data_IF_339814573058
#
_entry.id   IF_339814573058
#
_cell.length_a   1.000
_cell.length_b   1.000
_cell.length_c   1.000
_cell.angle_alpha   90.00
_cell.angle_beta   90.00
_cell.angle_gamma   90.00
#
_symmetry.space_group_name_H-M   'P 1'
#
loop_
_entity.id
_entity.type
_entity.pdbx_description
1 polymer ?
#
# COMPACT_ATOMS: atom_id res chain seq x y z
N UNK A 1 -86.82 8.63 15.97
CA UNK A 1 -85.26 8.55 16.06
C UNK A 1 -85.19 7.93 15.30
N UNK A 2 -84.18 7.80 14.09
CA UNK A 2 -83.37 7.42 13.16
C UNK A 2 -81.70 7.39 13.52
N UNK A 3 -81.16 6.96 13.96
CA UNK A 3 -79.68 7.18 13.93
C UNK A 3 -78.89 6.67 12.77
N UNK A 4 -78.16 7.36 11.88
CA UNK A 4 -77.66 7.42 11.14
C UNK A 4 -76.40 7.50 11.09
N UNK A 5 -75.57 6.10 10.86
CA UNK A 5 -74.62 5.41 10.43
C UNK A 5 -73.34 6.13 9.06
N UNK A 6 -72.53 7.29 9.49
CA UNK A 6 -71.55 7.62 9.08
C UNK A 6 -70.36 6.78 8.70
N UNK A 7 -70.19 5.83 8.06
CA UNK A 7 -69.04 5.31 7.79
C UNK A 7 -68.05 6.23 6.53
N UNK A 8 -67.12 7.12 7.19
CA UNK A 8 -66.43 8.13 6.17
C UNK A 8 -65.09 7.12 6.11
N UNK A 9 -65.02 6.75 5.04
CA UNK A 9 -64.07 6.16 4.18
C UNK A 9 -63.12 7.69 3.55
N UNK A 10 -61.70 7.94 4.54
CA UNK A 10 -60.80 9.01 4.34
C UNK A 10 -60.01 8.27 3.88
N UNK A 11 -59.75 8.00 2.98
CA UNK A 11 -57.74 7.43 2.21
C UNK A 11 -56.69 8.05 3.10
N UNK A 12 -56.24 6.69 3.70
CA UNK A 12 -54.58 7.32 4.37
C UNK A 12 -54.05 7.33 2.94
N UNK A 13 -53.60 9.09 2.91
CA UNK A 13 -52.31 9.42 2.19
C UNK A 13 -51.39 8.50 2.73
N UNK A 14 -50.80 7.32 2.17
CA UNK A 14 -49.67 6.88 2.37
C UNK A 14 -48.77 8.09 1.58
N UNK A 15 -48.04 9.19 2.66
CA UNK A 15 -46.87 9.52 1.95
C UNK A 15 -45.91 8.50 1.79
N UNK A 16 -45.61 7.87 0.81
CA UNK A 16 -44.18 7.45 0.59
C UNK A 16 -43.13 8.29 0.11
N UNK A 17 -43.02 8.63 1.49
CA UNK A 17 -41.86 9.05 1.57
C UNK A 17 -40.26 8.46 0.70
N UNK A 18 -40.06 9.27 -0.91
CA UNK A 18 -39.57 9.18 -1.34
C UNK A 18 -37.77 9.19 -0.50
N UNK A 19 -37.47 8.11 0.10
CA UNK A 19 -36.25 8.06 0.43
C UNK A 19 -35.31 7.99 -1.11
N UNK A 20 -35.46 9.81 -0.92
CA UNK A 20 -34.22 10.23 -2.17
C UNK A 20 -32.66 9.76 -1.70
N UNK A 21 -31.93 9.21 -1.76
CA UNK A 21 -30.83 8.39 -1.29
C UNK A 21 -30.04 9.94 -1.69
N UNK A 22 -30.18 10.72 -1.11
CA UNK A 22 -28.82 11.51 -1.35
C UNK A 22 -27.76 10.90 -1.08
N UNK A 23 -27.00 10.67 -2.57
CA UNK A 23 -25.62 10.34 -2.62
C UNK A 23 -24.78 10.85 -1.97
N UNK A 24 -24.66 10.57 -0.48
CA UNK A 24 -23.74 11.23 0.46
C UNK A 24 -22.22 11.53 0.23
N UNK A 25 -22.00 12.72 -0.29
CA UNK A 25 -20.80 13.22 -1.12
C UNK A 25 -19.78 13.63 0.56
N UNK A 26 -19.26 12.52 0.27
CA UNK A 26 -17.87 12.42 1.39
C UNK A 26 -16.75 13.66 1.32
N UNK A 27 -16.71 14.62 2.04
CA UNK A 27 -15.38 15.27 1.84
C UNK A 27 -13.90 14.97 1.77
N UNK A 28 -13.51 14.79 1.15
CA UNK A 28 -12.10 14.05 1.51
C UNK A 28 -11.06 15.29 1.56
N UNK A 29 -9.94 15.19 2.43
CA UNK A 29 -9.08 16.76 2.18
C UNK A 29 -8.48 16.52 1.41
N UNK A 30 -8.41 17.40 -0.33
CA UNK A 30 -7.67 16.52 -1.24
C UNK A 30 -6.02 16.29 -1.60
N UNK A 31 -5.82 17.56 -0.37
CA UNK A 31 -4.23 17.53 -0.56
C UNK A 31 -3.70 16.68 0.39
N UNK A 32 -4.09 15.88 1.74
CA UNK A 32 -3.83 14.46 2.25
C UNK A 32 -3.87 13.75 1.55
N UNK A 33 -4.87 13.31 0.87
CA UNK A 33 -5.48 12.29 0.03
C UNK A 33 -4.26 12.10 -1.25
N UNK A 34 -4.10 13.35 -1.93
CA UNK A 34 -2.90 13.21 -2.85
C UNK A 34 -1.64 13.04 -2.45
N UNK A 35 -1.27 13.82 -0.94
CA UNK A 35 0.13 13.23 -0.69
C UNK A 35 0.30 11.90 -0.21
N UNK A 36 -0.60 10.84 0.47
CA UNK A 36 -0.86 9.97 0.35
C UNK A 36 -0.45 8.99 -0.73
N UNK A 37 -1.27 9.22 -2.15
CA UNK A 37 -1.27 8.46 -3.15
C UNK A 37 0.31 8.69 -3.52
N UNK A 38 0.93 9.42 -3.59
CA UNK A 38 1.77 9.88 -4.56
C UNK A 38 3.05 8.81 -3.49
N UNK A 39 2.98 9.23 -2.06
CA UNK A 39 3.89 8.08 -1.20
C UNK A 39 3.76 6.88 -1.52
N UNK A 40 2.37 6.48 -1.39
CA UNK A 40 2.27 4.85 -1.35
C UNK A 40 3.07 4.90 -2.96
N UNK A 41 2.66 5.23 -3.77
CA UNK A 41 2.66 5.06 -5.38
C UNK A 41 4.70 4.95 -5.13
N UNK A 42 5.32 5.82 -4.66
CA UNK A 42 6.51 5.74 -4.35
C UNK A 42 7.38 4.56 -4.28
N UNK A 43 6.47 3.93 -2.73
CA UNK A 43 6.95 3.55 -2.11
C UNK A 43 6.74 1.97 -2.48
N UNK A 44 5.78 1.57 -3.59
CA UNK A 44 5.31 0.40 -4.42
C UNK A 44 5.97 0.54 -5.47
N UNK A 45 6.40 1.33 -6.49
CA UNK A 45 6.99 1.08 -7.41
C UNK A 45 8.82 0.73 -7.35
N UNK A 46 9.10 1.48 -6.14
CA UNK A 46 10.77 1.10 -5.82
C UNK A 46 10.47 -0.17 -5.24
N UNK A 47 9.97 -0.29 -4.62
CA UNK A 47 10.09 -1.67 -3.59
C UNK A 47 9.86 -3.10 -4.74
N UNK A 48 8.51 -2.80 -6.00
CA UNK A 48 8.80 -3.57 -7.06
C UNK A 48 10.11 -3.31 -8.18
N UNK A 49 10.63 -2.63 -7.77
CA UNK A 49 11.64 -2.79 -8.91
C UNK A 49 13.37 -3.08 -8.47
N UNK A 50 13.17 -3.35 -7.38
CA UNK A 50 14.52 -3.34 -6.43
C UNK A 50 14.34 -4.79 -6.91
N UNK A 51 12.87 -5.26 -5.95
CA UNK A 51 12.86 -7.27 -6.28
C UNK A 51 13.32 -7.71 -7.75
N UNK A 52 12.46 -7.14 -8.44
CA UNK A 52 12.44 -7.02 -10.04
C UNK A 52 14.07 -7.63 -10.39
N UNK A 53 14.83 -6.06 -10.07
CA UNK A 53 15.79 -6.74 -10.67
C UNK A 53 17.04 -7.85 -9.82
N UNK A 54 16.35 -7.94 -8.58
CA UNK A 54 16.77 -8.77 -7.60
C UNK A 54 16.57 -10.35 -8.29
N UNK A 55 15.38 -10.38 -8.95
CA UNK A 55 15.14 -12.02 -9.66
C UNK A 55 16.10 -11.83 -11.16
N UNK A 56 16.55 -10.63 -11.45
CA UNK A 56 17.06 -11.12 -12.72
C UNK A 56 18.76 -11.22 -12.59
N UNK A 57 19.01 -10.49 -11.12
CA UNK A 57 20.30 -11.22 -10.60
C UNK A 57 20.52 -12.75 -9.94
N UNK A 58 19.53 -13.12 -9.30
CA UNK A 58 19.85 -14.32 -9.07
C UNK A 58 19.49 -15.36 -10.29
N UNK A 59 18.50 -15.18 -11.63
CA UNK A 59 18.71 -16.06 -12.97
C UNK A 59 20.24 -16.09 -13.24
N UNK A 60 20.91 -14.88 -13.25
CA UNK A 60 22.36 -14.63 -14.03
C UNK A 60 23.45 -15.52 -12.95
N UNK A 61 22.64 -15.78 -11.81
CA UNK A 61 23.69 -16.32 -10.97
C UNK A 61 23.14 -17.94 -10.88
N UNK A 62 22.20 -18.57 -11.40
CA UNK A 62 21.74 -19.56 -11.34
C UNK A 62 21.27 -19.92 -10.08
N UNK A 63 20.61 -19.20 -8.98
CA UNK A 63 20.37 -19.57 -8.07
C UNK A 63 18.99 -19.28 -7.77
N UNK A 64 17.92 -20.56 -7.09
CA UNK A 64 16.76 -20.21 -6.63
C UNK A 64 16.81 -18.77 -6.30
N UNK A 65 14.83 -18.35 -6.83
CA UNK A 65 14.55 -17.19 -6.47
C UNK A 65 13.77 -17.42 -5.09
N UNK A 66 14.06 -16.80 -4.38
CA UNK A 66 13.22 -16.89 -2.42
C UNK A 66 12.30 -16.29 -2.77
N UNK A 67 10.71 -17.34 -2.45
CA UNK A 67 10.08 -16.69 -2.09
C UNK A 67 8.94 -15.54 -2.11
N UNK A 68 9.65 -14.87 -0.98
CA UNK A 68 9.45 -13.25 -0.71
C UNK A 68 9.47 -12.41 -1.77
N UNK A 69 10.91 -12.40 -2.71
CA UNK A 69 10.70 -11.74 -3.68
C UNK A 69 9.52 -11.58 -4.74
N UNK A 70 8.71 -12.42 -5.22
CA UNK A 70 8.05 -12.83 -5.95
C UNK A 70 6.43 -11.83 -5.09
N UNK A 71 6.56 -12.56 -4.03
CA UNK A 71 5.36 -12.08 -2.81
C UNK A 71 5.70 -10.54 -2.85
N UNK A 72 6.59 -9.85 -2.33
CA UNK A 72 6.88 -8.22 -2.50
C UNK A 72 5.93 -7.65 -3.72
N UNK A 73 6.89 -7.96 -4.78
CA UNK A 73 6.19 -7.48 -5.58
C UNK A 73 4.85 -7.76 -6.25
N UNK A 74 3.99 -9.04 -6.16
CA UNK A 74 2.46 -8.87 -6.00
C UNK A 74 1.91 -8.07 -4.97
N UNK A 75 2.58 -7.99 -4.07
CA UNK A 75 1.51 -6.78 -2.69
C UNK A 75 1.98 -5.70 -3.63
N UNK A 76 3.32 -5.31 -4.10
CA UNK A 76 3.32 -4.03 -4.47
C UNK A 76 2.74 -3.59 -5.76
N UNK A 77 2.16 -4.85 -6.71
CA UNK A 77 1.34 -4.52 -7.50
C UNK A 77 -0.13 -4.52 -7.45
N UNK A 78 -0.87 -5.30 -6.41
CA UNK A 78 -1.63 -4.84 -5.81
C UNK A 78 -1.58 -3.56 -4.88
N UNK A 79 -1.11 -3.24 -4.59
CA UNK A 79 -1.41 -1.57 -4.10
C UNK A 79 -1.33 -0.58 -5.50
N UNK A 80 -0.44 -0.88 -6.00
CA UNK A 80 -0.39 0.12 -7.67
C UNK A 80 -1.86 -0.32 -8.54
N UNK A 81 -2.54 -1.28 -8.30
CA UNK A 81 -3.91 -1.56 -8.87
C UNK A 81 -5.00 -0.94 -8.35
N UNK A 82 -4.78 -1.18 -6.65
CA UNK A 82 -5.71 -0.15 -5.39
C UNK A 82 -5.59 1.47 -5.80
N UNK A 83 -4.56 1.89 -5.92
CA UNK A 83 -4.37 3.36 -6.34
C UNK A 83 -5.37 3.83 -7.64
N UNK A 84 -4.91 2.62 -8.45
CA UNK A 84 -5.22 2.86 -9.76
C UNK A 84 -6.87 3.09 -10.10
N UNK A 85 -7.00 1.68 -9.02
CA UNK A 85 -9.18 1.63 -8.55
C UNK A 85 -9.36 3.32 -7.88
N UNK A 86 -8.68 3.95 -6.96
CA UNK A 86 -8.77 4.80 -5.91
C UNK A 86 -8.95 6.33 -7.26
N UNK A 87 -8.34 5.87 -8.10
CA UNK A 87 -8.08 7.22 -9.61
C UNK A 87 -9.39 7.45 -10.20
N UNK A 88 -9.79 6.12 -10.45
CA UNK A 88 -11.06 6.01 -11.05
C UNK A 88 -12.61 6.32 -10.47
N UNK A 89 -12.25 6.00 -8.99
CA UNK A 89 -13.60 6.41 -7.83
C UNK A 89 -13.43 7.81 -7.58
N UNK A 90 -12.45 8.63 -8.34
CA UNK A 90 -12.35 10.18 -7.55
C UNK A 90 -12.58 11.06 -9.36
N UNK A 91 -12.23 9.93 -10.33
CA UNK A 91 -13.22 10.41 -11.94
C UNK A 91 -14.90 10.23 -11.52
N UNK A 92 -15.21 9.58 -11.25
CA UNK A 92 -16.90 9.25 -10.96
C UNK A 92 -17.13 10.22 -9.23
N UNK A 93 -16.63 10.86 -8.71
CA UNK A 93 -17.25 11.34 -7.17
C UNK A 93 -17.69 10.32 -6.52
N UNK A 94 -17.20 9.54 -6.51
CA UNK A 94 -17.75 8.06 -5.60
C UNK A 94 -17.07 7.69 -4.76
N UNK A 95 -16.15 8.36 -4.05
CA UNK A 95 -15.39 7.88 -3.07
C UNK A 95 -15.86 7.39 -1.94
N UNK A 96 -16.06 6.12 -1.82
CA UNK A 96 -16.74 5.49 -0.69
C UNK A 96 -15.41 4.95 0.82
N UNK A 97 -15.74 5.76 1.58
CA UNK A 97 -15.17 5.21 2.69
C UNK A 97 -15.02 3.96 2.85
N UNK A 98 -15.76 3.01 3.00
CA UNK A 98 -15.79 1.59 3.51
C UNK A 98 -14.73 0.73 2.35
N UNK A 99 -14.79 0.89 1.17
CA UNK A 99 -13.43 0.41 0.43
C UNK A 99 -12.57 0.97 0.68
N UNK A 100 -12.14 1.76 0.66
CA UNK A 100 -10.79 2.79 1.03
C UNK A 100 -10.36 1.89 2.51
N UNK A 101 -11.43 1.42 3.39
CA UNK A 101 -11.14 1.33 4.90
C UNK A 101 -10.81 -0.52 4.62
N UNK A 102 -11.37 -1.19 4.20
CA UNK A 102 -11.17 -2.10 4.19
C UNK A 102 -10.14 -2.46 3.19
N UNK A 103 -9.69 -2.38 1.94
CA UNK A 103 -8.96 -2.15 1.23
C UNK A 103 -7.46 -1.82 1.78
N UNK A 104 -7.35 -0.62 2.54
CA UNK A 104 -6.22 -0.26 3.30
C UNK A 104 -5.61 -1.12 4.39
N UNK A 105 -6.43 -1.97 5.01
CA UNK A 105 -6.57 -2.72 6.12
C UNK A 105 -6.06 -4.18 5.57
N UNK A 106 -6.02 -4.90 4.47
CA UNK A 106 -6.16 -5.96 3.53
C UNK A 106 -4.34 -5.79 2.78
N UNK A 107 -4.46 -4.47 2.51
CA UNK A 107 -3.15 -4.21 2.35
C UNK A 107 -2.09 -4.12 3.41
N UNK A 108 -2.54 -3.21 4.17
CA UNK A 108 -1.55 -3.23 6.11
C UNK A 108 -1.01 -4.54 6.43
N UNK A 109 -2.05 -5.59 6.37
CA UNK A 109 -1.46 -7.21 6.47
C UNK A 109 -0.43 -7.93 5.78
N UNK A 110 -1.09 -7.64 4.66
CA UNK A 110 -0.16 -7.74 3.60
C UNK A 110 1.62 -7.18 3.51
N UNK A 111 2.29 -5.92 3.47
CA UNK A 111 2.79 -4.86 3.57
C UNK A 111 3.55 -5.27 4.98
N UNK A 112 3.09 -5.67 6.04
CA UNK A 112 3.65 -5.94 7.33
C UNK A 112 4.41 -7.08 7.13
N UNK A 113 3.72 -8.08 6.49
CA UNK A 113 3.73 -9.29 6.68
C UNK A 113 5.22 -9.14 5.89
N UNK A 114 5.46 -8.75 4.61
CA UNK A 114 6.72 -8.25 3.99
C UNK A 114 7.94 -7.18 4.70
N UNK A 115 7.51 -6.25 5.63
CA UNK A 115 8.06 -5.63 6.65
C UNK A 115 9.04 -6.75 7.72
N UNK A 116 8.31 -7.77 7.67
CA UNK A 116 8.88 -8.36 8.57
C UNK A 116 9.80 -9.06 8.30
N UNK A 117 9.82 -10.00 6.76
CA UNK A 117 10.65 -10.55 6.43
C UNK A 117 11.63 -9.85 6.05
N UNK A 118 11.62 -8.56 5.44
CA UNK A 118 12.87 -7.74 5.00
C UNK A 118 13.87 -7.45 6.57
N UNK A 119 12.92 -7.50 7.38
CA UNK A 119 13.75 -7.26 8.25
C UNK A 119 14.49 -8.14 8.99
N UNK A 120 14.17 -9.27 9.26
CA UNK A 120 14.72 -10.45 9.67
C UNK A 120 15.85 -10.76 8.82
N UNK A 121 15.89 -10.95 7.21
CA UNK A 121 16.82 -10.82 6.08
C UNK A 121 17.67 -9.97 6.81
N UNK A 122 17.70 -8.16 6.51
CA UNK A 122 18.41 -7.50 6.92
C UNK A 122 19.69 -7.34 8.32
N UNK A 123 18.60 -7.68 9.38
CA UNK A 123 19.76 -7.74 10.72
C UNK A 123 19.41 -9.09 11.31
N UNK A 124 18.86 -10.39 10.70
CA UNK A 124 18.86 -11.61 11.11
C UNK A 124 20.10 -12.38 12.05
N UNK A 125 20.19 -13.14 12.66
CA UNK A 125 21.74 -13.84 13.40
C UNK A 125 22.07 -14.38 12.90
N UNK A 126 22.21 -15.06 11.47
CA UNK A 126 23.28 -15.72 10.99
C UNK A 126 23.01 -15.20 9.47
N UNK A 127 24.41 -14.44 8.94
CA UNK A 127 23.98 -14.39 7.38
C UNK A 127 23.40 -12.90 6.98
N UNK A 128 23.23 -12.26 7.96
CA UNK A 128 22.42 -10.76 7.40
C UNK A 128 23.10 -10.19 6.74
N UNK A 129 22.11 -9.88 6.01
CA UNK A 129 22.92 -8.78 4.67
C UNK A 129 23.04 -7.53 5.20
N UNK A 130 23.24 -6.47 6.56
CA UNK A 130 23.92 -5.79 7.20
C UNK A 130 25.69 -6.23 7.46
N UNK A 131 25.70 -7.33 8.22
CA UNK A 131 26.71 -8.10 8.24
C UNK A 131 27.72 -8.11 7.10
N UNK A 132 27.35 -9.09 6.48
CA UNK A 132 27.91 -9.24 4.69
C UNK A 132 28.16 -7.78 3.80
N UNK A 133 27.33 -6.98 3.76
CA UNK A 133 27.59 -5.19 3.85
C UNK A 133 28.77 -4.68 4.20
N UNK A 134 28.53 -4.67 5.69
CA UNK A 134 29.79 -4.25 6.42
C UNK A 134 30.98 -4.86 5.72
N UNK A 135 31.04 -6.13 6.31
CA UNK A 135 32.41 -6.70 5.75
C UNK A 135 33.19 -6.60 4.11
N UNK A 136 32.06 -6.93 3.71
CA UNK A 136 32.61 -6.60 1.90
C UNK A 136 32.42 -5.37 0.87
N UNK A 137 31.38 -4.54 1.68
CA UNK A 137 31.32 -3.22 1.17
C UNK A 137 31.53 -2.10 1.99
N UNK A 138 31.50 -1.82 3.50
CA UNK A 138 31.95 -0.84 4.09
C UNK A 138 33.39 -0.29 4.46
N UNK A 139 33.83 -1.48 4.52
CA UNK A 139 35.08 -1.59 5.47
C UNK A 139 35.98 -1.67 4.32
N UNK A 140 35.62 -1.71 2.92
CA UNK A 140 36.64 -1.65 2.04
C UNK A 140 36.66 -0.42 0.81
N UNK A 141 37.63 0.22 0.70
CA UNK A 141 37.17 1.45 -1.13
C UNK A 141 38.08 1.15 -1.79
N UNK A 142 37.99 -0.11 -2.92
CA UNK A 142 38.65 0.16 -3.89
C UNK A 142 38.05 1.18 -4.62
N UNK A 143 39.52 2.05 -5.51
CA UNK A 143 39.67 3.04 -6.75
C UNK A 143 40.08 3.03 -7.96
N UNK A 144 39.77 2.99 -8.92
CA UNK A 144 40.08 2.82 -10.21
C UNK A 144 39.42 2.39 -11.20
N UNK A 145 39.39 2.06 -12.56
CA UNK A 145 38.99 1.35 -13.26
C UNK A 145 39.05 -0.50 -13.93
N UNK A 146 39.11 -0.35 -12.65
CA UNK A 146 39.03 -2.30 -12.77
C UNK A 146 38.14 -3.19 -11.98
N UNK A 147 38.00 -4.51 -12.73
CA UNK A 147 36.82 -5.14 -12.59
C UNK A 147 36.31 -5.32 -10.80
N UNK A 148 37.55 -4.98 -10.04
CA UNK A 148 37.28 -5.14 -8.61
C UNK A 148 36.57 -4.05 -7.99
N UNK A 149 36.86 -2.97 -8.67
CA UNK A 149 36.05 -1.85 -8.52
C UNK A 149 34.59 -1.75 -8.67
N UNK A 150 34.56 -2.81 -10.09
CA UNK A 150 33.02 -3.05 -10.71
C UNK A 150 32.25 -3.75 -10.10
N UNK A 151 32.66 -4.45 -9.47
CA UNK A 151 32.48 -5.51 -8.20
C UNK A 151 31.96 -4.94 -7.09
N UNK A 152 32.61 -4.45 -6.53
CA UNK A 152 32.28 -3.30 -5.49
C UNK A 152 30.96 -2.73 -5.15
N UNK A 153 31.26 -2.20 -6.79
CA UNK A 153 29.97 -0.74 -6.90
C UNK A 153 28.99 -2.00 -6.98
N UNK A 154 28.33 -2.47 -7.84
CA UNK A 154 27.70 -3.93 -8.17
C UNK A 154 27.24 -4.35 -6.49
N UNK A 155 27.72 -4.59 -5.76
CA UNK A 155 27.62 -4.90 -4.42
C UNK A 155 27.23 -4.02 -3.49
N UNK A 156 27.77 -2.65 -3.55
CA UNK A 156 26.90 -1.48 -2.70
C UNK A 156 25.73 -1.36 -3.18
N UNK A 157 25.55 -1.25 -4.38
CA UNK A 157 24.12 -1.20 -5.02
C UNK A 157 22.92 -1.79 -4.17
N UNK A 158 23.35 -2.99 -3.95
CA UNK A 158 22.94 -4.24 -3.78
C UNK A 158 22.35 -4.09 -1.92
N UNK A 159 23.56 -3.15 -1.50
CA UNK A 159 23.39 -3.01 0.19
C UNK A 159 22.56 -2.47 0.25
N UNK A 160 22.74 -1.22 -0.58
CA UNK A 160 21.63 0.10 -0.32
C UNK A 160 20.47 -0.16 -0.44
N UNK A 161 20.38 -0.85 -1.83
CA UNK A 161 18.56 -1.42 -2.33
C UNK A 161 17.75 -2.24 -1.38
N UNK A 162 18.39 -2.62 -0.55
CA UNK A 162 17.98 -3.71 0.59
C UNK A 162 17.32 -2.61 2.00
N UNK A 163 18.36 -1.14 2.07
CA UNK A 163 17.42 -0.14 3.16
C UNK A 163 17.12 0.05 2.65
N UNK A 164 17.15 0.68 1.66
CA UNK A 164 16.23 1.03 0.79
C UNK A 164 13.92 0.44 0.71
N UNK A 165 14.54 -0.57 0.82
CA UNK A 165 12.60 -1.44 0.25
C UNK A 165 12.31 -1.47 1.75
N UNK A 166 13.46 -1.67 2.76
CA UNK A 166 13.04 -1.64 4.38
C UNK A 166 12.47 -0.52 4.60
N UNK A 167 13.24 0.51 4.29
CA UNK A 167 12.89 2.19 4.66
C UNK A 167 11.22 2.17 4.11
N UNK A 168 11.32 1.82 2.80
CA UNK A 168 10.02 2.17 2.10
C UNK A 168 8.88 1.12 2.07
N UNK A 169 9.11 -0.12 2.86
CA UNK A 169 8.30 -0.99 3.70
C UNK A 169 7.26 -0.22 4.78
N UNK A 170 8.82 -0.08 5.51
CA UNK A 170 8.21 0.72 6.98
C UNK A 170 7.07 2.04 6.97
N UNK A 171 7.67 2.54 5.36
CA UNK A 171 6.76 4.10 5.27
C UNK A 171 5.69 3.82 4.63
N UNK A 172 5.09 2.34 3.89
CA UNK A 172 4.52 1.90 3.91
C UNK A 172 3.13 2.00 4.41
N UNK A 173 3.86 1.17 5.07
CA UNK A 173 2.96 0.59 6.67
C UNK A 173 2.49 1.78 7.49
N UNK A 174 3.57 2.82 7.78
CA UNK A 174 2.59 3.92 8.74
C UNK A 174 1.93 4.59 7.78
N UNK A 175 1.77 4.62 6.65
CA UNK A 175 1.04 4.81 5.53
C UNK A 175 -0.28 4.83 5.45
N UNK A 176 -0.14 3.59 4.99
CA UNK A 176 -1.47 2.63 5.66
C UNK A 176 -2.07 2.35 6.33
N UNK A 177 -1.57 2.69 7.73
CA UNK A 177 -2.45 2.92 8.69
C UNK A 177 -2.85 4.45 8.98
N UNK A 178 -2.23 5.55 8.57
CA UNK A 178 -2.84 6.70 8.48
C UNK A 178 -3.70 6.72 7.46
N UNK A 179 -4.07 6.41 6.00
CA UNK A 179 -5.40 6.77 5.39
C UNK A 179 -6.48 5.91 6.24
N UNK A 180 -6.08 4.85 6.96
CA UNK A 180 -7.40 4.12 7.83
C UNK A 180 -8.15 4.98 8.70
N UNK A 181 -7.46 5.81 9.65
CA UNK A 181 -7.68 6.50 10.40
C UNK A 181 -8.40 7.83 9.59
N UNK A 182 -7.60 8.54 8.36
CA UNK A 182 -8.16 9.53 7.70
C UNK A 182 -9.84 8.81 7.45
N UNK A 183 -9.84 7.48 6.45
CA UNK A 183 -11.07 7.18 6.27
C UNK A 183 -12.28 6.82 7.51
N UNK A 184 -11.78 6.63 8.59
CA UNK A 184 -12.12 6.71 9.98
C UNK A 184 -13.09 7.85 9.89
N UNK A 185 -11.75 9.42 10.08
CA UNK A 185 -12.59 10.65 10.41
C UNK A 185 -13.61 11.16 9.67
N UNK A 186 -13.17 10.80 7.52
CA UNK A 186 -14.12 10.95 6.88
C UNK A 186 -15.65 10.19 6.93
N UNK A 187 -15.71 8.83 7.75
CA UNK A 187 -17.40 8.25 8.27
C UNK A 187 -17.49 9.23 9.23
N UNK A 188 -16.80 9.35 10.45
CA UNK A 188 -17.94 10.02 11.68
C UNK A 188 -18.13 11.08 11.33
N UNK A 189 -17.33 12.50 10.45
CA UNK A 189 -17.47 13.27 10.57
C UNK A 189 -18.72 13.63 9.36
N UNK A 190 -19.38 12.90 8.29
CA UNK A 190 -20.07 12.27 7.34
C UNK A 190 -21.73 12.61 8.32
#
# INVERSE_FOLDING_TARGET
MAVASTVSGATSYIYSRRVVSHVRTYNWPPLQLNFWIFVMLLASASIMGVFANFILIQDQLLLPVPWYFPYFITVSGITILFIMGLFWLIANRRLLPAIVMIGAFMLFVQWLVGLIIVGIQLWGPNGSVQSNCNLHVFDVNPTGQTERTMAWLMQRSICQSWQLVFAMALTGNIFLFWIMIMAYQVFADS
#
